data_IF_491763668610
#
_entry.id   IF_491763668610
#
_cell.length_a   1.000
_cell.length_b   1.000
_cell.length_c   1.000
_cell.angle_alpha   90.00
_cell.angle_beta   90.00
_cell.angle_gamma   90.00
#
_symmetry.space_group_name_H-M   'P 1'
#
loop_
_entity.id
_entity.type
_entity.pdbx_description
1 polymer ?
#
# COMPACT_ATOMS: atom_id res chain seq x y z
N UNK A 1 -20.71 3.45 48.43
CA UNK A 1 -19.40 3.07 47.74
C UNK A 1 -20.40 3.18 46.72
N UNK A 2 -20.34 3.13 45.42
CA UNK A 2 -20.54 2.52 44.17
C UNK A 2 -19.35 2.25 43.25
N UNK A 3 -19.46 0.70 42.89
CA UNK A 3 -18.59 0.02 42.06
C UNK A 3 -18.99 0.47 40.47
N UNK A 4 -18.39 1.30 40.02
CA UNK A 4 -18.04 1.10 38.97
C UNK A 4 -18.07 -0.24 38.61
N UNK A 5 -19.31 -0.53 37.50
CA UNK A 5 -18.91 -1.56 36.57
C UNK A 5 -17.75 -1.76 35.79
N UNK A 6 -16.58 -1.97 35.89
CA UNK A 6 -15.49 -2.16 35.03
C UNK A 6 -15.67 -2.57 33.08
N UNK A 7 -16.65 -1.99 32.46
CA UNK A 7 -16.62 -2.02 30.90
C UNK A 7 -15.15 -2.38 30.43
N UNK A 8 -14.41 -3.52 31.01
CA UNK A 8 -13.41 -4.18 30.28
C UNK A 8 -14.02 -5.30 29.29
N UNK A 9 -15.15 -4.73 28.37
CA UNK A 9 -15.37 -5.81 27.12
C UNK A 9 -14.40 -5.81 26.57
N UNK A 10 -14.09 -7.32 26.18
CA UNK A 10 -12.78 -7.06 24.91
C UNK A 10 -12.53 -6.74 24.30
N UNK A 11 -12.31 -5.85 23.62
CA UNK A 11 -12.31 -5.14 22.03
C UNK A 11 -12.28 -5.71 20.82
N UNK A 12 -13.34 -6.04 20.23
CA UNK A 12 -12.89 -6.99 19.80
C UNK A 12 -11.97 -6.96 18.69
N UNK A 13 -11.56 -7.84 18.01
CA UNK A 13 -10.02 -7.88 17.11
C UNK A 13 -10.73 -7.41 15.78
N UNK A 14 -9.62 -6.64 15.46
CA UNK A 14 -9.63 -5.66 14.14
C UNK A 14 -10.50 -6.85 13.22
N UNK A 15 -11.45 -6.41 12.59
CA UNK A 15 -12.12 -7.54 11.50
C UNK A 15 -11.55 -7.84 10.08
N UNK A 16 -11.07 -8.66 9.94
CA UNK A 16 -10.57 -9.19 8.91
C UNK A 16 -11.30 -8.39 7.43
N UNK A 17 -12.14 -8.58 7.99
CA UNK A 17 -13.16 -7.51 6.94
C UNK A 17 -13.21 -6.23 6.60
N UNK A 18 -12.07 -5.55 7.70
CA UNK A 18 -12.09 -4.37 7.30
C UNK A 18 -10.83 -3.98 6.44
N UNK A 19 -9.94 -5.37 6.64
CA UNK A 19 -8.63 -5.39 5.37
C UNK A 19 -9.14 -5.60 4.02
N UNK A 20 -10.22 -6.21 3.71
CA UNK A 20 -10.78 -6.69 2.46
C UNK A 20 -10.74 -6.12 1.59
N UNK A 21 -11.28 -4.68 2.03
CA UNK A 21 -12.06 -3.38 1.31
C UNK A 21 -11.10 -2.79 0.14
N UNK A 22 -9.77 -2.31 1.42
CA UNK A 22 -8.01 -1.80 1.19
C UNK A 22 -7.48 -2.50 0.08
N UNK A 23 -7.55 -4.09 0.33
CA UNK A 23 -6.81 -4.78 -0.54
C UNK A 23 -7.47 -4.88 -1.83
N UNK A 24 -8.68 -4.96 -2.04
CA UNK A 24 -9.15 -5.49 -3.18
C UNK A 24 -9.07 -4.13 -3.80
N UNK A 25 -9.59 -2.55 -3.02
CA UNK A 25 -8.70 -1.68 -3.71
C UNK A 25 -7.65 -1.26 -4.50
N UNK A 26 -6.37 -1.93 -3.66
CA UNK A 26 -5.09 -1.97 -3.98
C UNK A 26 -4.78 -2.54 -5.10
N UNK A 27 -5.52 -3.90 -5.13
CA UNK A 27 -5.02 -5.25 -6.51
C UNK A 27 -5.98 -4.28 -7.53
N UNK A 28 -7.16 -3.96 -7.47
CA UNK A 28 -7.57 -3.53 -8.68
C UNK A 28 -6.65 -2.33 -9.18
N UNK A 29 -6.13 -1.08 -8.04
CA UNK A 29 -5.18 -0.38 -8.48
C UNK A 29 -4.06 -0.45 -9.32
N UNK A 30 -3.92 -1.43 -9.20
CA UNK A 30 -2.47 -2.46 -9.44
C UNK A 30 -2.79 -3.07 -11.07
N UNK A 31 -3.70 -3.78 -11.06
CA UNK A 31 -4.25 -4.77 -12.03
C UNK A 31 -4.46 -3.99 -13.30
N UNK A 32 -5.18 -2.79 -13.05
CA UNK A 32 -5.89 -1.89 -14.25
C UNK A 32 -5.01 -1.32 -15.40
N UNK A 33 -3.78 -1.06 -14.41
CA UNK A 33 -3.05 -0.14 -15.21
C UNK A 33 -1.87 -1.38 -16.17
N UNK A 34 -1.80 -2.75 -15.28
CA UNK A 34 -0.69 -3.65 -15.38
C UNK A 34 -1.00 -4.20 -17.01
N UNK A 35 -1.84 -4.21 -17.97
CA UNK A 35 -1.96 -5.22 -18.86
C UNK A 35 -1.59 -3.65 -20.26
N UNK A 36 -2.34 -2.44 -19.47
CA UNK A 36 -1.78 -1.31 -20.49
C UNK A 36 -0.02 -0.99 -20.16
N UNK A 37 0.56 -1.19 -19.35
CA UNK A 37 1.84 -0.98 -18.86
C UNK A 37 2.77 -2.12 -19.42
N UNK A 38 2.13 -3.25 -19.59
CA UNK A 38 2.66 -4.61 -20.29
C UNK A 38 2.63 -4.36 -21.66
N UNK A 39 1.54 -3.92 -22.20
CA UNK A 39 1.78 -3.95 -23.66
C UNK A 39 2.77 -3.05 -24.05
N UNK A 40 2.51 -1.61 -23.78
CA UNK A 40 3.35 -0.79 -23.64
C UNK A 40 5.10 -0.87 -23.90
N UNK A 41 5.23 -2.03 -22.80
CA UNK A 41 6.98 -2.46 -22.21
C UNK A 41 6.94 -3.38 -23.45
N UNK A 42 6.02 -4.20 -23.77
CA UNK A 42 6.09 -5.44 -24.88
C UNK A 42 6.74 -4.66 -26.39
N UNK A 43 6.09 -3.50 -26.34
CA UNK A 43 6.40 -3.28 -27.65
C UNK A 43 8.35 -2.23 -28.16
N UNK A 44 8.38 -1.82 -26.82
CA UNK A 44 9.47 -1.57 -25.97
C UNK A 44 10.94 -2.11 -26.48
N UNK A 45 10.61 -3.08 -25.40
CA UNK A 45 11.56 -3.58 -24.44
C UNK A 45 11.35 -5.20 -24.73
N UNK A 46 10.57 -5.63 -25.25
CA UNK A 46 9.78 -7.56 -25.53
C UNK A 46 9.52 -8.06 -24.28
N UNK A 47 10.23 -8.95 -24.33
CA UNK A 47 10.01 -9.83 -22.87
C UNK A 47 10.34 -9.58 -21.17
N UNK A 48 11.00 -8.41 -21.66
CA UNK A 48 12.21 -7.97 -20.31
C UNK A 48 11.50 -6.95 -19.78
N UNK A 49 10.81 -6.41 -20.54
CA UNK A 49 9.74 -5.23 -20.51
C UNK A 49 8.34 -5.93 -19.33
N UNK A 50 8.16 -6.91 -19.59
CA UNK A 50 6.77 -7.57 -19.34
C UNK A 50 7.01 -8.03 -17.52
N UNK A 51 8.61 -8.80 -17.60
CA UNK A 51 9.20 -9.19 -16.02
C UNK A 51 9.33 -8.10 -15.63
N UNK A 52 9.91 -6.49 -15.78
CA UNK A 52 9.77 -5.12 -15.42
C UNK A 52 8.70 -4.94 -14.61
N UNK A 53 7.48 -5.07 -14.88
CA UNK A 53 6.35 -4.66 -15.08
C UNK A 53 5.62 -5.57 -13.74
N UNK A 54 6.20 -6.45 -14.31
CA UNK A 54 5.40 -7.66 -12.91
C UNK A 54 5.98 -7.39 -11.50
N UNK A 55 7.45 -7.25 -12.28
CA UNK A 55 8.35 -7.27 -10.36
C UNK A 55 8.05 -5.61 -9.71
N UNK A 56 7.94 -4.78 -10.58
CA UNK A 56 7.47 -3.36 -10.01
C UNK A 56 5.95 -3.63 -9.16
N UNK A 57 4.90 -3.71 -9.94
CA UNK A 57 3.60 -4.36 -9.62
C UNK A 57 3.32 -4.99 -8.10
N UNK A 58 4.51 -6.40 -8.22
CA UNK A 58 4.26 -7.33 -7.06
C UNK A 58 5.39 -6.32 -5.81
N UNK A 59 6.12 -5.65 -6.05
CA UNK A 59 7.01 -4.82 -5.00
C UNK A 59 6.28 -3.86 -4.37
N UNK A 60 5.66 -2.70 -5.43
CA UNK A 60 4.69 -1.65 -5.08
C UNK A 60 3.45 -2.46 -4.23
N UNK A 61 2.55 -3.57 -4.58
CA UNK A 61 1.70 -4.02 -3.99
C UNK A 61 1.74 -4.85 -2.69
N UNK A 62 2.76 -5.52 -2.28
CA UNK A 62 3.45 -6.02 -1.06
C UNK A 62 4.22 -5.10 -0.21
N UNK A 63 4.77 -3.71 -0.54
CA UNK A 63 5.00 -2.72 0.37
C UNK A 63 3.61 -2.17 0.80
N UNK A 64 2.32 -1.50 0.00
CA UNK A 64 0.98 -1.51 0.66
C UNK A 64 0.40 -2.29 1.73
N UNK A 65 0.17 -3.40 1.10
CA UNK A 65 -0.39 -4.72 2.18
C UNK A 65 0.82 -4.21 3.41
N UNK A 66 1.74 -4.56 3.82
CA UNK A 66 2.52 -4.30 4.83
C UNK A 66 2.06 -2.91 5.39
N UNK A 67 2.36 -1.69 4.60
CA UNK A 67 1.84 -0.44 5.53
C UNK A 67 0.17 -0.80 5.76
N UNK A 68 -0.45 -1.00 5.04
CA UNK A 68 -2.32 -1.29 5.50
C UNK A 68 -2.06 -2.37 6.46
N UNK A 69 -1.25 -3.62 6.42
CA UNK A 69 -1.65 -4.59 7.79
C UNK A 69 -0.57 -3.91 9.19
N UNK A 70 0.36 -3.03 9.03
CA UNK A 70 0.97 -2.16 10.38
C UNK A 70 -0.30 -0.96 10.76
N UNK A 71 -0.72 -0.63 9.69
CA UNK A 71 -2.04 0.59 10.35
C UNK A 71 -3.14 -0.01 10.96
N UNK A 72 -3.76 -1.10 10.33
CA UNK A 72 -4.90 -1.85 10.92
C UNK A 72 -4.47 -2.12 12.28
N UNK A 73 -3.21 -2.81 12.69
CA UNK A 73 -2.81 -3.56 14.20
C UNK A 73 -3.01 -2.69 14.80
N UNK A 74 -2.11 -1.05 14.59
CA UNK A 74 -2.04 -0.12 15.53
C UNK A 74 -3.13 1.18 15.84
N UNK A 75 -4.26 0.49 14.97
CA UNK A 75 -5.11 1.36 14.85
C UNK A 75 -6.04 1.45 16.83
N UNK A 76 -5.64 0.13 17.41
CA UNK A 76 -5.98 0.66 18.42
C UNK A 76 -4.77 1.07 19.66
N UNK A 77 -3.44 0.81 19.24
CA UNK A 77 -2.58 0.98 20.58
C UNK A 77 -2.12 3.04 20.20
N UNK A 78 -1.76 3.07 21.51
CA UNK A 78 -1.46 4.61 21.65
C UNK A 78 -0.31 5.17 20.90
N UNK A 79 0.34 3.83 20.51
CA UNK A 79 1.22 4.23 19.02
C UNK A 79 1.13 4.51 17.35
N UNK A 80 -0.22 4.54 17.85
CA UNK A 80 -0.52 4.52 16.15
C UNK A 80 0.03 5.58 15.24
N UNK A 81 0.80 6.89 15.95
CA UNK A 81 1.57 7.67 15.32
C UNK A 81 2.90 7.39 14.30
N UNK A 82 3.60 6.39 15.59
CA UNK A 82 4.89 5.37 15.08
C UNK A 82 4.38 4.51 14.28
N UNK A 83 3.39 3.61 13.86
CA UNK A 83 2.91 2.58 13.39
C UNK A 83 2.69 3.52 11.90
N UNK A 84 2.19 4.64 11.84
CA UNK A 84 1.91 5.45 10.48
C UNK A 84 3.13 5.99 9.88
N UNK A 85 4.05 6.21 10.75
CA UNK A 85 5.35 6.43 10.31
C UNK A 85 6.39 5.58 9.45
N UNK A 86 5.75 4.06 10.26
CA UNK A 86 6.69 2.70 9.77
C UNK A 86 5.93 2.32 8.45
N UNK A 87 4.79 2.80 8.25
CA UNK A 87 4.11 1.88 6.95
C UNK A 87 4.77 3.00 5.81
N UNK A 88 4.58 4.53 6.14
CA UNK A 88 5.27 5.83 5.26
C UNK A 88 6.28 4.83 5.02
N UNK A 89 7.44 5.01 5.60
CA UNK A 89 8.95 4.41 5.59
C UNK A 89 8.84 2.96 5.31
N UNK A 90 8.17 1.63 5.25
CA UNK A 90 8.31 0.67 4.13
C UNK A 90 7.79 0.94 2.81
N UNK A 91 6.64 1.35 2.23
CA UNK A 91 6.07 1.65 1.32
C UNK A 91 6.74 2.83 0.24
N UNK A 92 7.84 4.00 0.42
CA UNK A 92 8.19 4.73 0.34
C UNK A 92 9.63 3.84 0.26
N UNK A 93 10.35 3.65 1.35
CA UNK A 93 11.63 3.28 1.38
C UNK A 93 11.77 1.70 0.44
N UNK A 94 11.24 1.06 0.54
CA UNK A 94 11.33 -0.53 -0.28
C UNK A 94 11.30 -0.48 -1.86
N UNK A 95 10.22 0.52 -2.48
CA UNK A 95 10.25 0.75 -4.01
C UNK A 95 11.29 1.80 -3.97
N UNK A 96 11.70 2.83 -3.65
CA UNK A 96 12.82 3.49 -3.85
C UNK A 96 14.36 3.06 -3.27
N UNK A 97 14.42 1.77 -2.56
CA UNK A 97 15.46 1.74 -2.68
C UNK A 97 15.50 0.43 -3.30
N UNK A 98 15.34 -0.31 -4.05
CA UNK A 98 15.09 -1.42 -4.56
C UNK A 98 15.17 -0.90 -5.87
N UNK A 99 14.41 -0.15 -6.64
CA UNK A 99 14.48 0.72 -7.72
C UNK A 99 15.63 1.55 -8.10
N UNK A 100 16.15 2.06 -7.20
CA UNK A 100 17.74 2.68 -6.80
C UNK A 100 18.59 1.71 -6.69
N UNK A 101 18.50 0.31 -6.58
CA UNK A 101 19.41 -0.88 -6.32
C UNK A 101 19.53 -1.54 -8.11
N UNK A 102 18.04 -1.69 -8.55
CA UNK A 102 18.16 -1.97 -9.85
C UNK A 102 18.39 -0.91 -11.00
N UNK A 103 18.57 0.20 -10.45
CA UNK A 103 18.82 1.20 -11.33
C UNK A 103 20.58 1.30 -11.56
N UNK A 104 21.09 1.06 -10.86
CA UNK A 104 22.34 1.06 -10.06
C UNK A 104 23.18 -0.69 -11.05
N UNK A 105 22.57 -1.17 -11.37
CA UNK A 105 22.48 -2.70 -11.73
C UNK A 105 22.17 -2.75 -13.45
N UNK A 106 23.34 -2.32 -14.04
CA UNK A 106 23.55 -2.58 -15.39
C UNK A 106 22.41 -3.18 -15.83
N UNK A 107 21.75 -4.47 -15.66
CA UNK A 107 21.30 -5.48 -15.82
C UNK A 107 19.83 -5.21 -17.00
N UNK A 108 19.93 -5.96 -17.33
CA UNK A 108 18.73 -5.91 -18.88
C UNK A 108 17.24 -5.30 -18.19
N UNK A 109 16.81 -5.44 -16.81
CA UNK A 109 15.76 -4.81 -16.18
C UNK A 109 15.77 -3.14 -16.19
N UNK A 110 17.26 -2.65 -15.81
CA UNK A 110 17.54 -1.22 -15.79
C UNK A 110 17.30 -0.39 -17.35
N UNK A 111 17.80 -1.45 -18.22
CA UNK A 111 17.57 -0.66 -19.77
C UNK A 111 16.42 -1.02 -20.01
N UNK A 112 15.47 -2.01 -19.72
CA UNK A 112 14.16 -1.55 -19.77
C UNK A 112 13.26 -0.59 -19.10
N UNK A 113 13.57 0.22 -18.10
CA UNK A 113 13.03 1.11 -17.67
C UNK A 113 11.86 0.75 -16.08
N UNK A 114 12.89 -0.28 -15.53
CA UNK A 114 12.21 -1.17 -14.20
C UNK A 114 12.12 0.71 -13.42
N UNK A 115 12.75 1.33 -13.41
CA UNK A 115 12.48 2.09 -12.23
C UNK A 115 11.50 3.30 -12.44
N UNK A 116 11.09 3.24 -14.05
CA UNK A 116 10.68 4.21 -14.17
C UNK A 116 9.33 3.73 -13.98
N UNK A 117 8.73 2.13 -14.26
CA UNK A 117 7.79 1.38 -14.22
C UNK A 117 7.71 1.64 -12.57
N UNK A 118 8.65 1.36 -11.50
CA UNK A 118 8.03 1.03 -10.43
C UNK A 118 7.84 2.63 -9.38
N UNK A 119 8.46 3.86 -10.48
CA UNK A 119 7.50 4.99 -9.63
C UNK A 119 6.33 5.15 -10.69
N UNK A 120 5.87 4.66 -10.98
CA UNK A 120 4.12 4.67 -12.10
C UNK A 120 3.56 3.86 -10.63
N UNK A 121 4.05 2.40 -10.43
CA UNK A 121 2.90 1.70 -9.98
C UNK A 121 3.36 2.26 -8.46
N UNK A 122 4.20 2.74 -8.10
CA UNK A 122 4.36 3.89 -6.50
C UNK A 122 3.28 4.70 -6.26
N UNK A 123 3.33 5.86 -7.22
CA UNK A 123 2.71 6.86 -7.13
C UNK A 123 0.82 6.31 -7.06
N UNK A 124 0.60 5.47 -7.91
CA UNK A 124 -0.54 4.92 -8.36
C UNK A 124 -1.29 4.29 -7.04
N UNK A 125 -0.26 3.53 -6.41
CA UNK A 125 -0.74 2.79 -5.01
C UNK A 125 -0.83 4.19 -3.74
N UNK A 126 0.21 4.77 -3.90
CA UNK A 126 0.13 6.09 -2.95
C UNK A 126 -0.71 7.19 -3.07
N UNK A 127 -1.74 6.81 -4.41
CA UNK A 127 -2.61 7.91 -4.02
C UNK A 127 -3.62 6.97 -3.93
N UNK A 128 -4.13 5.80 -4.18
CA UNK A 128 -5.29 4.98 -4.04
C UNK A 128 -5.55 4.40 -2.13
N UNK A 129 -4.10 4.51 -1.59
CA UNK A 129 -3.83 4.36 -0.24
C UNK A 129 -4.03 5.94 0.19
N UNK A 130 -3.78 6.91 0.03
CA UNK A 130 -3.73 8.06 0.50
C UNK A 130 -5.84 8.83 0.22
N UNK A 131 -5.97 8.33 -0.89
CA UNK A 131 -7.54 8.02 -1.25
C UNK A 131 -8.60 7.44 0.06
N UNK A 132 -7.96 6.37 0.17
CA UNK A 132 -8.66 5.23 1.60
C UNK A 132 -8.22 5.77 2.41
N UNK A 133 -7.24 5.78 2.99
CA UNK A 133 -7.16 6.20 4.28
C UNK A 133 -7.79 7.71 4.67
N UNK A 134 -7.96 8.85 3.69
CA UNK A 134 -8.70 10.09 4.16
C UNK A 134 -10.06 9.71 4.24
N UNK A 135 -10.58 8.59 3.35
CA UNK A 135 -12.22 7.56 3.59
C UNK A 135 -11.94 7.34 4.62
N UNK A 136 -11.06 7.19 5.21
CA UNK A 136 -11.07 5.99 6.67
C UNK A 136 -11.59 7.05 7.86
N UNK A 137 -10.95 8.26 7.53
CA UNK A 137 -10.36 9.40 8.20
C UNK A 137 -12.02 10.07 8.53
N UNK A 138 -12.58 10.22 7.30
CA UNK A 138 -14.01 10.89 7.30
C UNK A 138 -15.11 9.99 7.42
N UNK A 139 -15.36 8.87 7.23
CA UNK A 139 -15.67 8.30 8.24
C UNK A 139 -16.26 7.83 9.82
N UNK A 140 -14.85 7.94 10.31
CA UNK A 140 -14.54 7.95 11.88
C UNK A 140 -15.10 9.54 12.08
N UNK A 141 -14.73 10.20 11.60
CA UNK A 141 -15.61 11.80 11.67
C UNK A 141 -17.06 12.13 11.99
N UNK A 142 -17.44 11.33 11.10
CA UNK A 142 -19.00 11.41 10.70
C UNK A 142 -19.79 10.61 11.64
N UNK A 143 -19.25 9.29 12.02
CA UNK A 143 -19.83 8.55 13.23
C UNK A 143 -19.92 9.18 15.03
N UNK A 144 -18.91 10.53 14.96
CA UNK A 144 -18.44 10.83 16.18
C UNK A 144 -19.71 12.27 16.52
N UNK A 145 -20.38 12.67 15.12
CA UNK A 145 -21.13 14.00 14.66
C UNK A 145 -22.47 13.22 15.08
N UNK A 146 -23.24 12.50 14.80
CA UNK A 146 -23.63 11.90 14.83
C UNK A 146 -24.52 10.56 16.23
N UNK A 147 -23.36 10.74 17.41
CA UNK A 147 -23.73 10.43 18.47
C UNK A 147 -23.56 11.25 19.46
#
# INVERSE_FOLDING_TARGET
MNTEPADNAPKSPPSLQQLWRPAIALTIAVALPTPLLAWYAQTQHGAVGIQAVLFAAFLCWGSSIGALTLVVMSKQTPYGLHAAMAGIALRTGIPLAIGAFLKQSEGPLAEAGVFGMIMVYYLLTLLVETVLAARLLQSAANVSKAS
#
